data_IF_949324067684
#
_entry.id   IF_949324067684
#
_cell.length_a   1.000
_cell.length_b   1.000
_cell.length_c   1.000
_cell.angle_alpha   90.00
_cell.angle_beta   90.00
_cell.angle_gamma   90.00
#
_symmetry.space_group_name_H-M   'P 1'
#
loop_
_entity.id
_entity.type
_entity.pdbx_description
1 polymer ?
#
# COMPACT_ATOMS: atom_id res chain seq x y z
N UNK A 1 14.69 14.87 -24.82
CA UNK A 1 15.21 13.79 -23.98
C UNK A 1 13.73 13.42 -22.86
N UNK A 2 13.62 12.03 -22.84
CA UNK A 2 12.73 11.66 -22.43
C UNK A 2 12.75 11.20 -21.21
N UNK A 3 12.06 11.41 -19.77
CA UNK A 3 12.11 11.52 -18.67
C UNK A 3 11.12 10.36 -18.56
N UNK A 4 11.56 9.31 -17.94
CA UNK A 4 10.69 8.14 -18.04
C UNK A 4 10.16 8.67 -15.93
N UNK A 5 9.18 8.69 -16.00
CA UNK A 5 8.32 9.66 -14.87
C UNK A 5 8.13 8.09 -14.06
N UNK A 6 8.70 7.54 -13.31
CA UNK A 6 8.20 6.04 -12.69
C UNK A 6 6.68 6.44 -12.19
N UNK A 7 5.82 5.45 -12.18
CA UNK A 7 4.09 5.19 -11.95
C UNK A 7 4.54 5.26 -10.22
N UNK A 8 3.69 6.51 -9.77
CA UNK A 8 3.41 6.80 -8.05
C UNK A 8 2.88 5.64 -7.62
N UNK A 9 3.38 5.22 -6.68
CA UNK A 9 3.16 3.94 -5.76
C UNK A 9 2.07 4.48 -4.58
N UNK A 10 1.20 3.45 -4.15
CA UNK A 10 0.07 4.20 -2.83
C UNK A 10 -0.67 2.90 -2.72
N UNK A 11 -0.50 2.85 -1.40
CA UNK A 11 -1.41 2.00 -0.76
C UNK A 11 -3.01 2.21 -0.62
N UNK A 12 -4.23 1.63 -0.44
CA UNK A 12 -5.27 2.25 -0.54
C UNK A 12 -5.50 1.00 0.90
N UNK A 13 -6.35 1.94 2.01
CA UNK A 13 -6.82 1.38 2.61
C UNK A 13 -8.17 1.92 2.86
N UNK A 14 -9.21 1.02 2.93
CA UNK A 14 -10.56 1.39 2.68
C UNK A 14 -10.82 2.25 1.55
N UNK A 15 -11.16 3.32 2.04
CA UNK A 15 -11.46 4.67 1.51
C UNK A 15 -10.27 5.78 1.10
N UNK A 16 -9.05 5.08 2.14
CA UNK A 16 -7.65 6.32 2.02
C UNK A 16 -6.71 5.65 1.12
N UNK A 17 -6.12 6.52 0.60
CA UNK A 17 -4.37 6.09 -0.50
C UNK A 17 -3.87 6.54 0.72
N UNK A 18 -2.57 6.14 0.51
CA UNK A 18 -1.39 6.41 1.26
C UNK A 18 -0.38 6.43 0.68
N UNK A 19 -0.20 7.28 -0.32
CA UNK A 19 1.80 7.80 -0.96
C UNK A 19 2.97 6.68 -0.12
N UNK A 20 3.90 5.98 -1.07
CA UNK A 20 4.84 5.44 -0.56
C UNK A 20 5.44 6.17 0.14
N UNK A 21 5.53 5.77 1.64
CA UNK A 21 6.67 7.13 2.26
C UNK A 21 8.03 6.73 1.84
N UNK A 22 8.46 5.67 1.14
CA UNK A 22 9.97 5.49 0.85
C UNK A 22 9.91 4.96 -0.80
N UNK A 23 9.47 5.74 -1.91
CA UNK A 23 9.07 5.12 -3.16
C UNK A 23 10.10 4.69 -4.05
N UNK A 24 11.79 4.66 -3.54
CA UNK A 24 12.76 3.99 -4.13
C UNK A 24 12.73 2.73 -3.75
N UNK A 25 12.34 2.36 -2.46
CA UNK A 25 12.40 1.53 -1.92
C UNK A 25 11.62 0.06 -2.16
N UNK A 26 11.68 -1.00 -2.09
CA UNK A 26 10.77 -2.22 -2.18
C UNK A 26 9.49 -1.94 -1.14
N UNK A 27 8.63 -2.91 -2.01
CA UNK A 27 6.75 -2.73 -1.40
C UNK A 27 7.09 -3.37 0.28
N UNK A 28 7.49 -4.52 0.37
CA UNK A 28 7.94 -5.28 2.01
C UNK A 28 8.59 -3.75 2.84
N UNK A 29 9.50 -3.02 2.52
CA UNK A 29 10.07 -2.09 3.18
C UNK A 29 8.87 -0.51 3.34
N UNK A 30 8.24 -0.43 1.85
CA UNK A 30 7.14 0.27 2.86
C UNK A 30 5.76 -0.30 3.43
N UNK A 31 5.77 -1.25 3.58
CA UNK A 31 4.95 -2.31 4.30
C UNK A 31 4.84 -1.84 5.37
N UNK A 32 6.06 -2.23 6.09
CA UNK A 32 7.04 -2.33 6.61
C UNK A 32 7.14 -0.90 7.95
N UNK A 33 7.45 0.45 7.21
CA UNK A 33 7.03 1.52 7.65
C UNK A 33 5.79 2.33 7.93
N UNK A 34 4.69 1.71 6.85
CA UNK A 34 3.14 2.03 6.89
C UNK A 34 2.74 1.19 8.34
N UNK A 35 3.05 0.07 8.42
CA UNK A 35 2.80 -0.47 9.59
C UNK A 35 3.06 0.04 11.04
N UNK A 36 4.03 0.89 11.20
CA UNK A 36 4.36 1.81 12.43
C UNK A 36 3.71 2.97 12.93
N UNK A 37 3.07 3.26 11.51
CA UNK A 37 1.81 4.49 11.62
C UNK A 37 0.37 3.49 11.53
N UNK A 38 0.09 2.63 11.54
CA UNK A 38 -1.16 1.91 11.05
C UNK A 38 -0.86 0.53 11.76
N UNK A 39 -0.90 0.11 13.16
CA UNK A 39 -0.15 -0.96 13.53
C UNK A 39 -1.29 -2.28 13.38
N UNK A 40 -2.48 -1.88 12.67
CA UNK A 40 -3.04 -2.74 11.95
C UNK A 40 -2.83 -3.68 10.86
N UNK A 41 -1.89 -2.83 10.10
CA UNK A 41 -1.47 -3.43 9.53
C UNK A 41 -0.52 -4.61 9.07
N UNK A 42 0.28 -4.68 10.54
CA UNK A 42 1.38 -5.60 10.83
C UNK A 42 0.87 -7.46 10.63
N UNK A 43 -0.52 -7.55 10.52
CA UNK A 43 -1.48 -8.70 9.92
C UNK A 43 -1.28 -9.14 8.68
N UNK A 44 -1.47 -8.02 8.31
CA UNK A 44 -1.71 -7.83 6.52
C UNK A 44 -0.60 -8.00 5.94
N UNK A 45 -0.66 -8.61 4.75
CA UNK A 45 -0.19 -8.99 3.63
C UNK A 45 -0.68 -8.51 2.58
N UNK A 46 0.98 -7.61 1.76
CA UNK A 46 0.68 -6.88 0.52
C UNK A 46 1.27 -7.51 -0.32
N UNK A 47 0.66 -7.82 -1.52
CA UNK A 47 1.77 -8.57 -3.13
C UNK A 47 1.41 -7.80 -3.93
N UNK A 48 2.87 -7.76 -4.61
CA UNK A 48 2.95 -7.06 -5.70
C UNK A 48 1.58 -7.40 -6.70
N UNK A 49 1.43 -8.75 -7.00
CA UNK A 49 0.28 -9.06 -7.85
C UNK A 49 -0.94 -8.60 -8.05
N UNK A 50 -1.30 -7.79 -6.45
CA UNK A 50 -2.59 -7.42 -6.40
C UNK A 50 -2.47 -5.74 -6.65
N UNK A 51 -1.02 -5.49 -7.23
CA UNK A 51 -1.19 -3.89 -7.23
C UNK A 51 -2.11 -3.95 -9.26
N UNK A 52 -2.48 -2.42 -8.72
CA UNK A 52 -3.59 -2.29 -9.78
C UNK A 52 -3.41 -0.96 -10.40
N UNK A 53 -3.35 -0.55 -11.62
CA UNK A 53 -3.01 0.26 -12.36
C UNK A 53 -4.24 1.34 -12.36
N UNK A 54 -4.46 2.66 -11.66
CA UNK A 54 -5.51 3.23 -11.48
C UNK A 54 -4.57 5.23 -11.61
N UNK A 55 -5.11 5.40 -12.90
CA UNK A 55 -5.18 7.03 -13.34
C UNK A 55 -3.49 7.43 -13.09
N UNK A 56 -2.93 6.25 -13.72
CA UNK A 56 -1.39 6.32 -14.07
C UNK A 56 -0.69 5.97 -12.56
N UNK A 57 -1.27 5.78 -11.65
CA UNK A 57 -0.82 5.11 -9.93
C UNK A 57 -0.80 3.56 -9.96
N UNK A 58 0.21 3.54 -9.56
CA UNK A 58 -0.15 1.93 -8.65
C UNK A 58 -0.26 1.56 -7.62
N UNK A 59 -1.82 1.37 -7.45
CA UNK A 59 -2.24 1.30 -6.22
C UNK A 59 -2.11 -0.55 -5.82
N UNK A 60 -1.78 -0.67 -4.55
CA UNK A 60 -2.12 -1.77 -3.79
C UNK A 60 -2.38 -1.86 -2.46
N UNK A 61 -4.15 -2.30 -2.91
CA UNK A 61 -5.34 -2.34 -2.06
C UNK A 61 -5.12 -3.46 -0.78
N UNK A 62 -5.31 -2.67 0.10
CA UNK A 62 -5.07 -4.12 1.64
C UNK A 62 -6.25 -4.09 2.16
N UNK A 63 -6.75 -5.31 2.49
CA UNK A 63 -7.34 -5.49 3.15
C UNK A 63 -7.21 -6.28 4.54
N UNK A 64 -8.27 -5.15 5.03
CA UNK A 64 -8.03 -5.50 6.37
C UNK A 64 -8.89 -6.52 6.94
N UNK A 65 -8.26 -7.45 8.37
CA UNK A 65 -9.46 -8.47 8.57
C UNK A 65 -10.32 -7.63 8.94
N UNK A 66 -11.46 -8.48 8.85
CA UNK A 66 -13.06 -7.94 9.89
C UNK A 66 -12.68 -8.09 11.46
N UNK A 67 -13.13 -7.12 11.99
CA UNK A 67 -13.11 -7.20 13.41
C UNK A 67 -13.86 -8.06 14.06
N UNK A 68 -13.27 -9.18 14.72
CA UNK A 68 -14.03 -9.52 15.76
C UNK A 68 -14.70 -8.70 16.62
N UNK A 69 -16.08 -9.31 17.09
CA UNK A 69 -16.89 -8.40 17.36
C UNK A 69 -17.50 -10.02 18.28
N UNK A 70 -16.66 -10.08 19.58
CA UNK A 70 -17.57 -11.04 20.75
C UNK A 70 -18.39 -10.53 21.11
N UNK A 71 -19.43 -10.29 20.20
CA UNK A 71 -20.85 -10.08 21.00
C UNK A 71 -21.62 -11.47 21.56
#
# INVERSE_FOLDING_TARGET
MATIKKAERKFKIGMTEISFPAPDADLQTNVRIIANHYPQLRFTQVYDEDAQLINGCIVYPIVMPPVKTNG
#
